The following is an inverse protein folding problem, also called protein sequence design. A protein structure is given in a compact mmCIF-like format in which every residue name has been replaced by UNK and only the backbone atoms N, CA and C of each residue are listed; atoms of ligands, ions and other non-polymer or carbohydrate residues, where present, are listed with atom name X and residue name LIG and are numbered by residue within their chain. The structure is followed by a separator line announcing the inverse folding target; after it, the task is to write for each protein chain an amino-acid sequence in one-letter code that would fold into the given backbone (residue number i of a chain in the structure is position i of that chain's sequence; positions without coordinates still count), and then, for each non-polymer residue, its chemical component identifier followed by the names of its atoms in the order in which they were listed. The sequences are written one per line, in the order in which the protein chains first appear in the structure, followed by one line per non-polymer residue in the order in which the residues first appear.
data_IF_950839966071
#
_entry.id   IF_950839966071
#
_cell.length_a   1.000
_cell.length_b   1.000
_cell.length_c   1.000
_cell.angle_alpha   90.00
_cell.angle_beta   90.00
_cell.angle_gamma   90.00
#
_symmetry.space_group_name_H-M   'P 1'
#
loop_
_entity.id
_entity.type
_entity.pdbx_description
1 polymer ?
#
# COMPACT_ATOMS: atom_id res chain seq x y z
N UNK A 1 14.86 51.80 -13.66
CA UNK A 1 14.95 49.99 -14.14
C UNK A 1 14.60 49.56 -13.32
N UNK A 2 13.27 48.99 -12.56
CA UNK A 2 13.56 48.17 -11.77
C UNK A 2 13.77 46.62 -11.96
N UNK A 3 14.70 45.96 -11.33
CA UNK A 3 15.36 44.31 -12.10
C UNK A 3 14.16 43.75 -10.77
N UNK A 4 12.74 43.13 -11.60
CA UNK A 4 12.22 42.38 -10.27
C UNK A 4 13.12 40.83 -10.90
N UNK A 5 13.71 40.32 -9.73
CA UNK A 5 14.38 38.72 -10.41
C UNK A 5 12.99 37.99 -10.06
N UNK A 6 12.81 36.95 -10.88
CA UNK A 6 11.86 35.80 -11.13
C UNK A 6 12.50 34.61 -9.86
N UNK A 7 11.45 34.51 -9.11
CA UNK A 7 11.18 33.12 -7.85
C UNK A 7 11.34 31.79 -8.64
N UNK A 8 12.76 31.71 -8.86
CA UNK A 8 13.05 30.62 -8.87
C UNK A 8 13.03 29.36 -7.80
N UNK A 9 12.14 29.06 -7.60
CA UNK A 9 11.57 27.36 -7.12
C UNK A 9 10.78 26.41 -7.36
N UNK A 10 11.12 26.02 -8.48
CA UNK A 10 10.52 24.28 -8.53
C UNK A 10 10.90 23.94 -7.32
N UNK A 11 10.31 22.99 -6.69
CA UNK A 11 10.54 22.13 -5.38
C UNK A 11 11.06 20.99 -6.12
N UNK A 12 12.23 20.55 -6.41
CA UNK A 12 12.91 19.60 -7.18
C UNK A 12 12.26 18.06 -6.98
N UNK A 13 10.87 17.75 -7.27
CA UNK A 13 10.24 16.33 -6.90
C UNK A 13 11.21 15.36 -6.93
N UNK A 14 11.85 15.14 -5.87
CA UNK A 14 12.70 13.90 -5.33
C UNK A 14 11.69 12.89 -6.40
N UNK A 15 12.36 12.16 -6.96
CA UNK A 15 11.85 11.02 -7.75
C UNK A 15 12.33 9.70 -7.03
N UNK A 16 11.20 9.10 -6.34
CA UNK A 16 11.23 7.96 -5.38
C UNK A 16 12.76 7.19 -5.81
N UNK A 17 13.29 6.37 -5.06
CA UNK A 17 14.36 5.07 -5.70
C UNK A 17 14.03 3.80 -5.48
N UNK A 18 14.36 2.66 -5.96
CA UNK A 18 14.27 1.28 -6.21
C UNK A 18 13.46 1.16 -4.75
N UNK A 19 14.26 0.91 -4.02
CA UNK A 19 13.73 0.94 -2.26
C UNK A 19 13.17 1.61 -1.73
N UNK A 20 12.76 2.90 -1.99
CA UNK A 20 12.02 3.77 -1.45
C UNK A 20 10.10 3.02 -1.93
N UNK A 21 10.19 2.66 -3.67
CA UNK A 21 9.08 2.20 -4.05
C UNK A 21 8.80 0.47 -3.62
N UNK A 22 10.18 -0.22 -3.58
CA UNK A 22 9.66 -1.50 -2.87
C UNK A 22 9.32 -1.25 -1.08
N UNK A 23 9.59 -0.65 -0.81
CA UNK A 23 9.13 0.12 0.85
C UNK A 23 7.67 0.41 0.96
N UNK A 24 7.68 1.41 -0.07
CA UNK A 24 5.80 1.73 0.04
C UNK A 24 4.93 0.85 0.01
N UNK A 25 5.36 -0.37 -1.08
CA UNK A 25 4.34 -1.38 -1.42
C UNK A 25 4.16 -2.25 -0.50
N UNK A 26 5.73 -2.71 0.06
CA UNK A 26 5.96 -3.72 1.17
C UNK A 26 4.91 -3.28 2.60
N UNK A 27 5.86 -2.32 3.10
CA UNK A 27 5.49 -1.66 4.61
C UNK A 27 4.05 -0.79 4.17
N UNK A 28 3.96 0.54 3.32
CA UNK A 28 3.06 1.25 3.23
C UNK A 28 1.92 0.70 2.80
N UNK A 29 1.49 -0.12 2.28
CA UNK A 29 0.27 -0.75 1.11
C UNK A 29 0.06 -2.29 2.42
N UNK A 30 1.05 -2.89 2.76
CA UNK A 30 1.01 -4.22 2.76
C UNK A 30 0.09 -4.28 4.47
N UNK A 31 0.94 -3.11 5.31
CA UNK A 31 0.47 -3.13 6.94
C UNK A 31 -0.51 -1.85 6.46
N UNK A 32 -0.65 -1.22 5.53
CA UNK A 32 -2.22 -0.30 5.85
C UNK A 32 -3.05 -1.12 5.06
N UNK A 33 -2.81 -2.34 4.52
CA UNK A 33 -3.70 -2.74 3.67
C UNK A 33 -4.39 -3.51 5.14
N UNK A 34 -3.78 -4.49 5.55
CA UNK A 34 -3.79 -5.52 6.84
C UNK A 34 -4.41 -4.51 8.26
N UNK A 35 -3.80 -3.20 8.56
CA UNK A 35 -4.81 -2.11 9.60
C UNK A 35 -6.17 -1.71 8.93
N UNK A 36 -6.18 -1.43 7.82
CA UNK A 36 -7.16 -0.70 7.45
C UNK A 36 -8.68 -2.01 7.29
N UNK A 37 -8.35 -3.18 6.61
CA UNK A 37 -8.88 -3.98 6.77
C UNK A 37 -9.66 -4.67 7.99
N UNK A 38 -9.08 -4.56 9.26
CA UNK A 38 -9.51 -4.72 10.18
C UNK A 38 -10.08 -3.82 10.77
N UNK A 39 -9.71 -2.74 10.61
CA UNK A 39 -10.40 -1.57 11.56
C UNK A 39 -12.02 -1.61 10.70
N UNK A 40 -11.79 -1.91 9.22
CA UNK A 40 -13.34 -1.33 8.63
C UNK A 40 -14.29 -3.27 8.82
N UNK A 41 -13.60 -4.32 9.31
CA UNK A 41 -14.30 -5.05 9.57
C UNK A 41 -14.51 -5.46 10.83
N UNK A 42 -13.78 -4.69 12.12
CA UNK A 42 -14.29 -3.85 13.33
C UNK A 42 -15.87 -3.13 13.42
N UNK A 43 -16.24 -2.71 12.42
CA UNK A 43 -17.44 -1.70 12.58
C UNK A 43 -18.47 -2.19 11.45
N UNK A 44 -18.03 -3.19 10.65
CA UNK A 44 -18.80 -3.59 9.62
C UNK A 44 -19.34 -4.84 9.43
N UNK A 45 -18.47 -5.73 10.85
CA UNK A 45 -18.54 -7.13 10.41
C UNK A 45 -18.26 -7.92 9.69
N UNK A 46 -17.70 -9.57 9.66
CA UNK A 46 -17.22 -10.12 8.87
C UNK A 46 -17.69 -10.61 7.62
N UNK A 47 -19.02 -9.80 7.55
CA UNK A 47 -20.29 -10.21 6.25
C UNK A 47 -19.59 -9.12 5.36
N UNK A 48 -19.18 -8.51 5.35
CA UNK A 48 -18.82 -7.16 4.61
C UNK A 48 -17.29 -7.48 4.07
N UNK A 49 -16.64 -8.47 4.15
CA UNK A 49 -15.56 -9.41 3.54
C UNK A 49 -15.94 -9.34 2.03
N UNK A 50 -15.74 -9.20 0.84
CA UNK A 50 -16.38 -9.32 -0.36
C UNK A 50 -15.19 -10.76 -0.51
N UNK A 51 -13.83 -11.15 -0.35
CA UNK A 51 -13.01 -12.13 -0.78
C UNK A 51 -13.65 -13.31 0.28
N UNK A 52 -14.29 -14.08 -0.19
CA UNK A 52 -14.74 -15.80 0.47
C UNK A 52 -13.59 -16.31 0.96
N UNK A 53 -12.43 -16.09 0.82
CA UNK A 53 -11.42 -17.21 1.45
C UNK A 53 -10.78 -16.12 2.26
N UNK A 54 -10.86 -14.77 1.91
CA UNK A 54 -10.42 -13.84 3.74
C UNK A 54 -11.56 -14.41 4.58
N UNK A 55 -12.56 -13.78 4.02
CA UNK A 55 -13.85 -14.33 4.86
C UNK A 55 -13.79 -15.64 5.54
N UNK A 56 -13.81 -17.00 5.25
CA UNK A 56 -13.47 -17.94 5.88
C UNK A 56 -12.46 -18.22 6.70
N UNK A 57 -11.20 -17.62 6.61
CA UNK A 57 -9.65 -17.14 7.41
C UNK A 57 -10.24 -16.90 8.81
N UNK A 58 -10.53 -15.42 8.42
CA UNK A 58 -11.33 -14.70 9.70
C UNK A 58 -12.16 -15.48 10.56
N UNK A 59 -13.19 -16.10 9.95
CA UNK A 59 -14.32 -16.79 10.94
C UNK A 59 -13.61 -17.37 11.66
N UNK A 60 -12.60 -18.64 10.85
CA UNK A 60 -12.10 -19.13 11.90
C UNK A 60 -10.44 -19.28 12.67
N UNK A 61 -9.35 -18.50 11.83
CA UNK A 61 -8.40 -18.53 12.46
C UNK A 61 -7.87 -16.95 11.96
N UNK A 62 -8.63 -15.68 12.43
CA UNK A 62 -8.21 -14.61 11.76
C UNK A 62 -6.36 -14.51 12.39
N UNK A 63 -5.77 -14.78 13.17
CA UNK A 63 -4.26 -14.71 13.07
C UNK A 63 -3.13 -15.37 11.70
N UNK A 64 -4.27 -16.82 11.06
CA UNK A 64 -3.61 -16.78 10.20
C UNK A 64 -3.75 -15.69 9.10
N UNK A 65 -4.40 -15.09 8.87
CA UNK A 65 -4.84 -14.23 7.68
C UNK A 65 -3.75 -13.10 8.19
N UNK A 66 -3.30 -12.66 9.22
CA UNK A 66 -1.92 -11.74 9.67
C UNK A 66 -0.77 -12.54 9.21
N UNK A 67 -0.51 -13.98 9.60
CA UNK A 67 0.65 -14.64 9.15
C UNK A 67 1.09 -14.89 7.95
N UNK A 68 -0.14 -15.05 7.00
CA UNK A 68 -0.15 -15.33 5.73
C UNK A 68 0.30 -13.65 4.89
N UNK A 69 -0.63 -12.90 5.39
CA UNK A 69 -0.20 -11.25 4.74
C UNK A 69 0.78 -11.07 4.95
N UNK A 70 1.91 -11.12 6.32
CA UNK A 70 3.38 -10.86 6.58
C UNK A 70 3.82 -11.82 5.80
N UNK A 71 3.94 -13.23 5.86
CA UNK A 71 4.79 -14.02 4.77
C UNK A 71 4.62 -13.42 3.23
N UNK A 72 3.36 -13.15 2.46
CA UNK A 72 3.26 -12.34 1.29
C UNK A 72 3.69 -11.20 1.28
N UNK A 73 4.56 -9.71 2.29
CA UNK A 73 4.95 -9.12 2.06
C UNK A 73 6.35 -9.18 2.35
N UNK A 74 6.95 -10.34 2.95
CA UNK A 74 8.28 -10.28 3.05
C UNK A 74 8.46 -11.75 1.37
N UNK A 75 8.16 -12.42 1.37
CA UNK A 75 8.03 -13.15 0.06
C UNK A 75 8.39 -12.06 -1.14
N UNK A 76 7.18 -10.77 -1.05
CA UNK A 76 7.34 -9.67 -2.48
C UNK A 76 8.52 -9.23 -2.04
N UNK A 77 8.99 -8.62 -0.80
CA UNK A 77 9.78 -7.23 -0.51
C UNK A 77 11.29 -8.42 -0.95
N UNK A 78 11.30 -9.47 -0.64
CA UNK A 78 12.65 -10.40 -0.41
C UNK A 78 12.70 -10.89 -2.57
N UNK A 79 11.59 -11.46 -3.14
CA UNK A 79 12.07 -10.69 -4.34
C UNK A 79 12.51 -9.59 -5.35
N UNK A 80 11.96 -8.90 -5.00
CA UNK A 80 11.94 -7.35 -5.16
C UNK A 80 13.54 -7.26 -4.94
N UNK A 81 13.78 -7.15 -4.11
CA UNK A 81 15.05 -7.13 -3.47
C UNK A 81 15.95 -7.73 -4.23
N UNK A 82 15.84 -8.91 -4.29
CA UNK A 82 17.06 -10.11 -5.15
C UNK A 82 16.56 -10.05 -6.17
N UNK A 83 15.79 -9.00 -7.17
CA UNK A 83 15.72 -9.24 -8.46
C UNK A 83 15.68 -7.40 -9.14
N UNK A 84 16.06 -6.05 -8.11
CA UNK A 84 16.23 -5.54 -8.76
C UNK A 84 16.85 -5.06 -9.43
N UNK A 85 17.78 -5.85 -10.29
CA UNK A 85 18.69 -5.32 -11.68
C UNK A 85 17.89 -5.78 -12.58
N UNK A 86 17.17 -6.78 -12.52
CA UNK A 86 15.76 -7.34 -13.61
C UNK A 86 14.94 -6.32 -13.52
N UNK A 87 14.48 -6.00 -12.22
CA UNK A 87 13.15 -5.32 -12.55
C UNK A 87 13.34 -3.50 -13.31
N UNK A 88 14.76 -2.68 -12.80
CA UNK A 88 15.10 -1.43 -13.35
C UNK A 88 15.64 -1.63 -14.75
N UNK A 89 16.03 -2.94 -15.39
CA UNK A 89 15.85 -2.89 -17.24
C UNK A 89 14.88 -2.53 -17.53
N UNK A 90 13.18 -2.91 -17.10
CA UNK A 90 12.30 -2.95 -17.47
C UNK A 90 12.00 -1.57 -17.80
N UNK A 91 11.54 -0.75 -18.89
CA UNK A 91 11.17 0.40 -19.47
C UNK A 91 10.00 0.72 -18.22
N UNK A 92 9.79 1.83 -17.57
CA UNK A 92 8.92 2.44 -16.72
C UNK A 92 9.05 1.80 -16.08
N UNK A 93 9.87 0.90 -15.11
CA UNK A 93 10.01 0.38 -13.78
C UNK A 93 9.15 1.07 -12.48
N UNK A 94 9.68 2.85 -12.33
CA UNK A 94 9.02 3.62 -11.51
C UNK A 94 7.73 3.97 -11.67
N UNK A 95 7.35 4.04 -12.77
CA UNK A 95 5.55 4.02 -12.99
C UNK A 95 5.07 2.61 -12.82
N UNK A 96 5.52 1.86 -12.85
CA UNK A 96 4.57 0.46 -12.27
C UNK A 96 4.52 0.12 -10.94
N UNK A 97 6.02 0.42 -10.74
CA UNK A 97 6.35 0.51 -8.71
C UNK A 97 4.98 1.45 -7.99
N UNK A 98 5.56 2.25 -8.70
CA UNK A 98 4.76 3.79 -8.31
C UNK A 98 3.08 3.54 -8.18
N UNK A 99 2.52 3.55 -9.34
CA UNK A 99 1.43 3.21 -9.79
C UNK A 99 0.82 1.52 -8.61
N UNK A 100 1.26 1.00 -8.47
CA UNK A 100 1.11 -0.01 -7.57
C UNK A 100 1.27 -0.04 -6.23
N UNK A 101 1.78 1.42 -5.74
CA UNK A 101 2.20 1.70 -4.49
C UNK A 101 0.95 3.12 -4.16
N UNK A 102 0.87 3.54 -5.55
CA UNK A 102 -0.89 4.36 -5.39
C UNK A 102 -2.08 3.80 -5.32
N UNK A 103 -2.14 2.39 -6.54
CA UNK A 103 -3.17 1.68 -5.92
C UNK A 103 -3.69 1.28 -4.97
N UNK A 104 -2.36 0.20 -4.21
CA UNK A 104 -2.61 0.18 -3.02
C UNK A 104 -2.73 1.32 -1.86
N UNK A 105 -1.75 2.30 -1.65
CA UNK A 105 -2.80 3.10 -0.77
C UNK A 105 -4.13 3.65 -1.22
N UNK A 106 -5.08 3.57 -2.65
CA UNK A 106 -5.89 4.06 -2.52
C UNK A 106 -6.70 3.01 -1.54
N UNK A 107 -6.15 1.43 -2.21
CA UNK A 107 -7.51 0.44 -1.09
C UNK A 107 -7.17 0.42 0.23
N UNK A 108 -6.08 1.08 0.81
CA UNK A 108 -5.90 1.46 2.36
C UNK A 108 -7.18 2.64 2.42
N UNK A 109 -6.93 3.35 1.78
CA UNK A 109 -7.90 4.80 2.25
C UNK A 109 -9.40 4.38 1.89
N UNK A 110 -10.16 3.85 1.13
CA UNK A 110 -10.95 3.40 0.83
C UNK A 110 -11.42 2.26 1.70
N UNK A 111 -10.52 1.21 2.71
CA UNK A 111 -10.93 0.47 3.90
C UNK A 111 -11.09 1.45 4.90
N UNK A 112 -10.66 2.60 5.24
CA UNK A 112 -10.45 3.79 6.25
C UNK A 112 -11.53 4.24 6.00
N UNK A 113 -11.93 4.72 5.00
CA UNK A 113 -13.26 5.68 4.90
C UNK A 113 -14.35 4.65 4.99
N UNK A 114 -14.44 3.30 4.60
CA UNK A 114 -15.47 2.50 5.41
C UNK A 114 -15.48 2.80 6.61
N UNK A 115 -14.57 1.94 7.43
CA UNK A 115 -14.13 2.10 9.05
C UNK A 115 -14.86 3.52 9.32
N UNK A 116 -14.41 4.25 9.06
CA UNK A 116 -14.87 5.79 9.29
C UNK A 116 -16.12 6.30 9.58
N UNK A 117 -17.22 5.67 7.61
CA UNK A 117 -18.48 5.87 7.76
C UNK A 117 -19.03 5.10 8.65
N UNK A 118 -18.72 3.73 8.93
CA UNK A 118 -19.35 2.70 9.75
C UNK A 118 -18.62 2.90 11.16
N UNK A 119 -18.15 4.09 11.75
CA UNK A 119 -17.88 3.80 12.57
C UNK A 119 -19.33 4.84 13.70
N UNK A 120 -19.55 4.53 15.13
CA UNK A 120 -20.70 5.26 15.54
C UNK A 120 -19.89 6.74 16.20
N UNK A 121 -20.99 8.15 15.59
CA UNK A 121 -20.54 8.55 16.32
C UNK A 121 -21.09 9.78 17.93
#
# INVERSE_FOLDING_TARGET
MSTSSPSRLPARLHRPGYVELVFAIVFVWGTGDLFSTFAALHFTGIWAETNPLVRTLLAHHPLLLVALKGAVMLVVGLVLFRYQAAVEQLPRWRLLLGGLAGVGTGVVAVNLYVALAAAPV
#
